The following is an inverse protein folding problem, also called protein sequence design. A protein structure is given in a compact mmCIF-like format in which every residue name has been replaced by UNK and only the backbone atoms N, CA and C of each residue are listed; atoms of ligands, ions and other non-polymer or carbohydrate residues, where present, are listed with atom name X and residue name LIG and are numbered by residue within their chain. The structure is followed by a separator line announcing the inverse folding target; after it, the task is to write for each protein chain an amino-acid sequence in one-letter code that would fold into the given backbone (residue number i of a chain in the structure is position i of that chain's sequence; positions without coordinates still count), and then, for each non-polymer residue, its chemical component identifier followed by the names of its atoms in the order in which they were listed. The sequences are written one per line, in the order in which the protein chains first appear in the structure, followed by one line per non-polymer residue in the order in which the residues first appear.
data_IF_150623727559
#
_entry.id   IF_150623727559
#
_cell.length_a   1.000
_cell.length_b   1.000
_cell.length_c   1.000
_cell.angle_alpha   90.00
_cell.angle_beta   90.00
_cell.angle_gamma   90.00
#
_symmetry.space_group_name_H-M   'P 1'
#
loop_
_entity.id
_entity.type
_entity.pdbx_description
1 polymer ?
#
# COMPACT_ATOMS: atom_id res chain seq x y z
N UNK A 1 -33.12 33.51 -60.36
CA UNK A 1 -32.54 32.81 -59.26
C UNK A 1 -31.12 32.04 -59.90
N UNK A 2 -30.69 31.76 -60.82
CA UNK A 2 -29.13 31.06 -61.32
C UNK A 2 -27.99 31.79 -61.35
N UNK A 3 -28.09 33.43 -61.18
CA UNK A 3 -27.05 34.53 -61.12
C UNK A 3 -26.71 34.33 -59.76
N UNK A 4 -27.92 34.53 -58.25
CA UNK A 4 -27.85 34.47 -57.03
C UNK A 4 -27.02 33.84 -56.26
N UNK A 5 -26.90 32.00 -57.08
CA UNK A 5 -25.81 31.00 -56.21
C UNK A 5 -24.27 30.65 -57.02
N UNK A 6 -24.75 31.75 -58.08
CA UNK A 6 -23.24 31.90 -58.72
C UNK A 6 -22.03 32.59 -57.63
N UNK A 7 -23.09 34.29 -57.50
CA UNK A 7 -22.51 34.79 -56.83
C UNK A 7 -22.05 34.68 -54.99
N UNK A 8 -22.72 33.56 -54.48
CA UNK A 8 -23.01 32.74 -53.25
C UNK A 8 -21.60 31.73 -53.22
N UNK A 9 -21.19 31.15 -54.22
CA UNK A 9 -20.55 30.02 -54.79
C UNK A 9 -18.80 30.96 -54.31
N UNK A 10 -18.90 31.86 -55.31
CA UNK A 10 -17.80 32.87 -55.69
C UNK A 10 -17.04 33.68 -53.98
N UNK A 11 -18.60 33.99 -53.61
CA UNK A 11 -18.25 34.73 -52.14
C UNK A 11 -17.69 33.68 -51.31
N UNK A 12 -17.93 32.04 -51.15
CA UNK A 12 -17.22 30.92 -50.34
C UNK A 12 -15.71 30.74 -50.42
N UNK A 13 -15.40 31.42 -51.57
CA UNK A 13 -14.17 30.77 -52.24
C UNK A 13 -13.29 32.01 -51.73
N UNK A 14 -13.66 32.95 -51.17
CA UNK A 14 -12.71 34.30 -50.90
C UNK A 14 -12.54 34.40 -49.12
N UNK A 15 -13.34 33.45 -48.35
CA UNK A 15 -13.46 33.13 -47.44
C UNK A 15 -12.20 31.76 -46.88
N UNK A 16 -11.61 30.80 -47.63
CA UNK A 16 -11.23 29.90 -47.07
C UNK A 16 -9.43 30.64 -47.49
N UNK A 17 -9.19 31.44 -47.15
CA UNK A 17 -7.70 31.67 -46.72
C UNK A 17 -7.08 30.57 -46.59
N UNK A 18 -6.24 29.96 -46.75
CA UNK A 18 -5.51 28.35 -45.97
C UNK A 18 -4.12 29.40 -45.07
N UNK A 19 -5.16 29.19 -43.65
CA UNK A 19 -4.33 29.64 -43.19
C UNK A 19 -2.86 28.74 -42.75
N UNK A 20 -2.29 29.01 -43.48
CA UNK A 20 -0.28 28.08 -43.14
C UNK A 20 -0.15 28.54 -41.98
N UNK A 21 -0.46 28.05 -41.24
CA UNK A 21 0.53 27.30 -39.73
C UNK A 21 1.72 26.69 -40.57
N UNK A 22 2.59 27.35 -40.84
CA UNK A 22 4.09 26.37 -40.81
C UNK A 22 5.09 27.15 -41.04
N UNK A 23 5.69 27.06 -39.84
CA UNK A 23 4.82 26.12 -38.43
C UNK A 23 5.73 25.53 -37.30
N UNK A 24 7.18 25.00 -38.03
CA UNK A 24 7.76 24.08 -36.97
C UNK A 24 8.68 24.51 -35.98
N UNK A 25 7.76 24.33 -35.08
CA UNK A 25 8.28 24.87 -33.36
C UNK A 25 8.86 23.18 -32.94
N UNK A 26 9.96 23.07 -32.72
CA UNK A 26 10.82 22.36 -32.11
C UNK A 26 10.76 22.09 -30.33
N UNK A 27 10.36 20.95 -29.88
CA UNK A 27 10.71 21.01 -28.41
C UNK A 27 11.72 19.73 -27.96
N UNK A 28 12.62 20.44 -27.35
CA UNK A 28 13.32 19.33 -26.74
C UNK A 28 13.36 19.39 -25.12
N UNK A 29 13.89 17.98 -25.01
CA UNK A 29 13.82 17.94 -23.75
C UNK A 29 15.34 17.88 -22.73
N UNK A 30 15.40 18.77 -21.65
CA UNK A 30 16.37 18.86 -20.62
C UNK A 30 16.11 18.85 -19.67
N UNK A 31 17.44 18.42 -18.57
CA UNK A 31 16.77 18.00 -17.09
C UNK A 31 16.18 19.04 -16.61
N UNK A 32 15.15 18.70 -15.77
CA UNK A 32 14.20 19.13 -15.22
C UNK A 32 13.25 20.50 -16.24
N UNK A 33 13.08 20.42 -17.58
CA UNK A 33 12.48 20.98 -17.84
C UNK A 33 12.59 20.75 -19.50
N UNK A 34 11.91 21.70 -20.29
CA UNK A 34 11.90 21.59 -21.61
C UNK A 34 12.40 23.20 -22.31
N UNK A 35 13.03 22.78 -23.38
CA UNK A 35 13.17 24.24 -24.41
C UNK A 35 12.50 24.08 -25.81
N UNK A 36 12.08 25.19 -25.78
CA UNK A 36 11.32 24.88 -27.06
C UNK A 36 12.05 26.14 -28.11
N UNK A 37 12.07 25.83 -29.40
CA UNK A 37 12.59 26.28 -30.31
C UNK A 37 11.67 26.94 -31.50
N UNK A 38 11.42 27.59 -31.51
CA UNK A 38 10.92 28.15 -33.21
C UNK A 38 11.86 28.38 -34.12
N UNK A 39 12.02 28.40 -35.55
CA UNK A 39 13.00 28.25 -37.09
C UNK A 39 13.30 30.26 -36.76
N UNK A 40 12.84 30.85 -36.55
CA UNK A 40 13.45 32.11 -36.13
C UNK A 40 14.05 32.55 -34.88
N UNK A 41 13.83 32.02 -33.59
CA UNK A 41 14.02 32.19 -32.57
C UNK A 41 13.61 31.53 -31.29
N UNK A 42 13.60 31.97 -30.03
CA UNK A 42 13.22 31.76 -29.27
C UNK A 42 11.37 31.88 -28.87
N UNK A 43 10.71 31.23 -28.35
CA UNK A 43 9.33 31.63 -28.45
C UNK A 43 8.96 32.72 -27.31
N UNK A 44 7.86 33.51 -27.44
CA UNK A 44 7.55 34.86 -26.43
C UNK A 44 6.74 34.16 -25.70
N UNK A 45 6.29 34.71 -24.35
CA UNK A 45 4.78 34.85 -23.62
C UNK A 45 5.11 35.84 -22.74
N UNK A 46 3.93 36.72 -23.16
CA UNK A 46 3.92 37.76 -22.45
C UNK A 46 4.97 39.10 -22.75
N UNK A 47 5.57 39.02 -23.98
CA UNK A 47 6.61 39.89 -24.70
C UNK A 47 7.92 39.76 -23.94
N UNK A 48 7.97 38.46 -23.41
CA UNK A 48 9.19 38.25 -22.72
C UNK A 48 9.63 36.63 -23.27
N UNK A 49 11.09 36.83 -24.25
CA UNK A 49 11.83 35.80 -24.54
C UNK A 49 12.08 34.55 -23.71
N UNK A 50 11.34 33.20 -24.01
CA UNK A 50 11.34 32.24 -23.03
C UNK A 50 11.93 31.20 -23.66
N UNK A 51 13.59 30.45 -22.97
CA UNK A 51 14.88 29.70 -24.16
C UNK A 51 14.41 28.53 -23.11
N UNK A 52 14.43 28.63 -21.90
CA UNK A 52 14.15 27.00 -21.15
C UNK A 52 12.97 27.00 -20.37
N UNK A 53 11.86 26.17 -19.94
CA UNK A 53 11.01 26.05 -19.46
C UNK A 53 11.24 25.38 -18.04
N UNK A 54 11.23 25.26 -17.05
CA UNK A 54 10.95 24.26 -15.89
C UNK A 54 9.83 23.70 -15.96
N UNK A 55 9.82 22.53 -15.01
CA UNK A 55 8.54 22.15 -14.96
C UNK A 55 8.12 22.13 -13.50
N UNK A 56 6.81 23.71 -14.00
CA UNK A 56 6.20 24.22 -13.04
C UNK A 56 5.14 24.21 -13.70
N UNK A 57 3.99 24.74 -12.89
CA UNK A 57 2.64 24.82 -13.36
C UNK A 57 3.02 25.97 -13.59
N UNK A 58 2.90 27.17 -12.97
CA UNK A 58 3.31 28.63 -13.29
C UNK A 58 3.97 29.03 -14.59
N UNK A 59 4.79 28.10 -15.45
CA UNK A 59 5.26 27.97 -16.77
C UNK A 59 4.02 27.42 -17.90
N UNK A 60 2.71 27.12 -17.25
CA UNK A 60 1.93 26.72 -18.48
C UNK A 60 1.62 27.88 -18.61
N UNK A 61 0.90 27.60 -20.13
CA UNK A 61 0.33 28.90 -20.97
C UNK A 61 0.90 28.71 -22.22
N UNK A 62 0.56 29.63 -23.55
CA UNK A 62 0.48 29.64 -24.79
C UNK A 62 2.07 30.57 -24.89
N UNK A 63 2.34 30.18 -26.29
CA UNK A 63 3.79 30.29 -26.35
C UNK A 63 4.19 31.15 -27.96
N UNK A 64 4.06 32.03 -28.19
CA UNK A 64 4.05 32.67 -29.59
C UNK A 64 5.52 32.73 -30.34
N UNK A 65 5.42 32.48 -31.68
CA UNK A 65 7.12 32.37 -32.17
C UNK A 65 6.40 33.72 -33.08
N UNK A 66 8.10 34.94 -33.40
CA UNK A 66 7.55 35.97 -34.25
C UNK A 66 7.08 35.70 -35.78
N UNK A 67 7.01 34.50 -36.16
CA UNK A 67 6.08 34.18 -37.52
C UNK A 67 4.54 33.89 -36.77
N UNK A 68 4.10 33.94 -35.88
CA UNK A 68 2.77 33.69 -35.52
C UNK A 68 2.06 32.49 -35.12
N UNK A 69 3.29 31.55 -35.11
CA UNK A 69 3.18 30.07 -34.72
C UNK A 69 2.66 30.48 -32.89
N UNK A 70 1.76 29.20 -32.55
CA UNK A 70 1.37 29.66 -31.39
C UNK A 70 1.32 28.27 -31.15
N UNK A 71 2.08 27.86 -30.18
CA UNK A 71 1.93 26.47 -29.09
C UNK A 71 1.44 26.80 -27.89
N UNK A 72 0.09 25.83 -27.33
CA UNK A 72 0.04 26.37 -25.66
C UNK A 72 0.52 24.75 -25.28
N UNK A 73 1.71 25.22 -24.32
CA UNK A 73 2.16 24.52 -23.08
C UNK A 73 1.66 24.03 -21.91
N UNK A 74 1.17 22.88 -21.79
CA UNK A 74 0.11 22.33 -20.35
C UNK A 74 1.89 21.49 -19.65
N UNK A 75 1.88 22.02 -18.40
CA UNK A 75 2.39 21.04 -17.83
C UNK A 75 1.67 20.28 -16.65
N UNK A 76 2.34 19.08 -15.92
CA UNK A 76 1.24 18.65 -15.28
C UNK A 76 2.09 17.90 -13.91
N UNK A 77 2.69 19.14 -13.63
CA UNK A 77 3.64 18.52 -12.09
C UNK A 77 2.75 17.91 -11.18
N UNK A 78 3.82 16.57 -10.68
CA UNK A 78 3.63 16.22 -9.44
C UNK A 78 4.08 15.71 -8.12
N UNK A 79 3.59 17.07 -7.46
CA UNK A 79 4.48 17.09 -5.77
C UNK A 79 4.35 16.09 -5.25
N UNK A 80 4.89 14.62 -4.61
CA UNK A 80 4.68 13.43 -4.30
C UNK A 80 4.06 12.57 -4.77
N UNK A 81 3.97 12.72 -6.32
CA UNK A 81 3.85 11.35 -7.50
C UNK A 81 4.81 10.29 -6.77
N UNK A 82 4.51 9.07 -6.06
CA UNK A 82 5.17 8.16 -6.21
C UNK A 82 5.34 7.25 -7.58
N UNK A 83 6.61 6.99 -8.12
CA UNK A 83 6.65 6.06 -9.12
C UNK A 83 6.80 4.55 -8.58
N UNK A 84 5.24 4.46 -9.02
CA UNK A 84 5.04 2.68 -8.67
C UNK A 84 5.18 2.32 -9.90
N UNK A 85 6.82 1.57 -9.61
CA UNK A 85 7.25 0.43 -10.96
C UNK A 85 6.56 -0.51 -10.45
N UNK A 86 5.94 -2.10 -11.10
CA UNK A 86 5.80 -3.09 -11.13
C UNK A 86 6.66 -3.83 -9.84
N UNK A 87 7.81 -3.64 -9.68
CA UNK A 87 8.69 -4.11 -9.31
C UNK A 87 8.21 -3.78 -7.60
N UNK A 88 7.89 -2.54 -7.14
CA UNK A 88 7.61 -2.17 -5.88
C UNK A 88 6.45 -2.51 -5.48
N UNK A 89 5.40 -2.32 -6.34
CA UNK A 89 3.97 -2.86 -6.25
C UNK A 89 3.81 -4.23 -5.85
N UNK A 90 5.14 -5.35 -6.57
CA UNK A 90 5.23 -6.93 -6.13
C UNK A 90 6.14 -7.14 -4.91
N UNK A 91 6.91 -6.38 -4.67
CA UNK A 91 7.24 -6.25 -3.37
C UNK A 91 6.50 -6.08 -2.60
N UNK A 92 5.49 -4.85 -2.36
CA UNK A 92 4.74 -4.55 -1.07
C UNK A 92 3.89 -5.62 -1.13
N UNK A 93 3.39 -6.42 -2.21
CA UNK A 93 2.36 -7.67 -2.02
C UNK A 93 3.11 -8.85 -1.47
N UNK A 94 4.12 -8.72 -2.22
CA UNK A 94 4.79 -10.22 -1.29
C UNK A 94 5.11 -9.77 -0.43
N UNK A 95 5.79 -8.60 0.38
CA UNK A 95 6.13 -8.18 2.38
C UNK A 95 4.66 -8.70 2.98
N UNK A 96 3.58 -8.13 2.55
CA UNK A 96 2.70 -8.07 3.07
C UNK A 96 2.25 -9.68 3.21
N UNK A 97 2.22 -10.12 2.44
CA UNK A 97 1.96 -11.95 2.73
C UNK A 97 2.84 -12.54 3.22
N UNK A 98 3.90 -12.49 3.55
CA UNK A 98 4.86 -12.52 4.35
C UNK A 98 5.26 -12.29 5.62
N UNK A 99 4.49 -10.63 5.67
CA UNK A 99 4.22 -10.27 7.07
C UNK A 99 3.00 -10.72 7.86
N UNK A 100 2.03 -11.22 7.33
CA UNK A 100 0.61 -11.85 7.69
C UNK A 100 1.20 -13.55 8.52
N UNK A 101 2.05 -14.06 7.30
CA UNK A 101 2.29 -15.61 7.64
C UNK A 101 3.34 -15.83 8.87
N UNK A 102 4.13 -14.94 9.42
CA UNK A 102 5.22 -14.93 10.03
C UNK A 102 4.22 -14.31 11.79
N UNK A 103 3.01 -13.08 11.62
CA UNK A 103 1.76 -12.95 12.24
C UNK A 103 1.06 -14.50 12.88
N UNK A 104 0.99 -14.63 11.69
CA UNK A 104 0.04 -15.94 12.05
C UNK A 104 0.70 -17.13 12.84
N UNK A 105 2.23 -17.46 12.52
CA UNK A 105 2.90 -18.29 13.12
C UNK A 105 3.35 -17.95 14.38
N UNK A 106 3.39 -16.62 14.99
CA UNK A 106 3.63 -15.73 15.84
C UNK A 106 2.43 -16.08 17.21
N UNK A 107 1.74 -16.30 16.19
CA UNK A 107 0.10 -16.12 16.93
C UNK A 107 -0.10 -17.79 17.58
N UNK A 108 -0.45 -18.67 16.62
CA UNK A 108 -0.11 -19.72 16.19
C UNK A 108 0.62 -20.23 17.64
N UNK A 109 2.01 -20.11 17.93
CA UNK A 109 2.92 -20.77 19.00
C UNK A 109 2.52 -20.08 20.05
N UNK A 110 2.17 -19.10 20.38
CA UNK A 110 1.89 -19.11 21.57
C UNK A 110 0.27 -19.34 21.89
N UNK A 111 -0.58 -19.45 21.09
CA UNK A 111 -2.12 -20.44 21.09
C UNK A 111 -1.57 -21.66 21.63
N UNK A 112 -0.95 -22.40 20.72
CA UNK A 112 -0.50 -23.80 21.43
C UNK A 112 -0.14 -24.48 22.60
N UNK A 113 0.75 -23.51 22.40
CA UNK A 113 1.73 -23.14 24.32
C UNK A 113 0.27 -23.48 25.03
N UNK A 114 -0.86 -23.14 25.20
CA UNK A 114 -1.96 -23.29 26.03
C UNK A 114 -2.69 -24.60 25.60
N UNK A 115 -2.60 -24.96 24.69
CA UNK A 115 -3.09 -26.18 24.46
C UNK A 115 -2.39 -27.63 24.46
N UNK A 116 -0.98 -27.65 24.85
CA UNK A 116 0.12 -28.48 24.95
C UNK A 116 0.65 -28.07 25.99
N UNK A 117 -0.45 -28.38 27.31
CA UNK A 117 0.60 -28.89 28.65
C UNK A 117 0.50 -30.20 29.05
N UNK A 118 1.07 -30.98 27.95
CA UNK A 118 1.69 -32.43 28.75
C UNK A 118 2.46 -32.10 29.88
N UNK A 119 1.69 -32.16 31.38
CA UNK A 119 2.54 -32.73 32.10
C UNK A 119 3.82 -32.59 32.60
N UNK A 120 4.29 -31.12 31.90
CA UNK A 120 5.66 -31.30 32.52
C UNK A 120 5.39 -30.93 33.92
N UNK A 121 5.11 -31.99 34.55
CA UNK A 121 5.82 -31.79 36.10
C UNK A 121 6.51 -30.46 36.15
N UNK A 122 6.27 -29.36 36.95
CA UNK A 122 6.85 -28.43 37.05
C UNK A 122 8.11 -29.27 38.38
N UNK A 123 9.42 -29.07 37.82
CA UNK A 123 10.42 -29.41 38.88
C UNK A 123 9.96 -28.13 40.07
N UNK A 124 9.00 -28.02 40.32
CA UNK A 124 8.91 -27.42 41.99
C UNK A 124 9.76 -27.98 42.73
N UNK A 125 10.50 -27.18 43.17
CA UNK A 125 11.72 -27.99 44.29
C UNK A 125 10.08 -27.72 45.27
N UNK A 126 10.19 -29.10 45.73
CA UNK A 126 9.48 -29.20 46.99
C UNK A 126 9.56 -28.35 48.31
N UNK A 127 8.95 -27.15 48.25
CA UNK A 127 8.37 -26.60 49.48
C UNK A 127 7.93 -26.45 50.20
N UNK A 128 7.44 -27.90 50.05
CA UNK A 128 6.34 -28.61 51.18
C UNK A 128 7.22 -29.18 52.31
N UNK A 129 6.82 -28.02 53.29
CA UNK A 129 7.59 -28.44 54.68
C UNK A 129 7.32 -29.98 54.80
N UNK A 130 8.36 -30.79 55.55
CA UNK A 130 8.36 -31.75 55.76
C UNK A 130 7.35 -31.87 56.92
N UNK A 131 6.42 -32.47 56.48
CA UNK A 131 5.38 -32.66 57.71
C UNK A 131 5.62 -33.73 58.24
N UNK A 132 5.82 -33.83 60.22
CA UNK A 132 6.61 -34.55 60.51
C UNK A 132 5.39 -35.87 60.65
N UNK A 133 6.10 -37.33 60.80
CA UNK A 133 5.56 -38.56 60.65
C UNK A 133 4.46 -38.43 61.47
N UNK A 134 3.16 -38.82 61.24
CA UNK A 134 2.29 -38.96 62.31
C UNK A 134 2.44 -40.21 62.67
N UNK A 135 3.69 -40.34 64.07
CA UNK A 135 3.77 -41.44 64.36
C UNK A 135 2.08 -41.41 65.60
N UNK A 136 1.79 -42.73 65.20
CA UNK A 136 0.52 -43.16 65.86
C UNK A 136 -0.22 -42.81 67.08
N UNK A 137 -1.22 -42.12 67.15
CA UNK A 137 -1.65 -41.45 68.14
C UNK A 137 -3.50 -42.51 68.11
N UNK A 138 -3.39 -43.50 68.29
CA UNK A 138 -4.83 -44.20 69.03
C UNK A 138 -5.67 -43.73 69.82
N UNK A 139 -6.68 -42.68 68.64
CA UNK A 139 -7.55 -42.46 69.33
C UNK A 139 -8.85 -43.03 69.32
N UNK A 140 -10.08 -42.73 70.05
CA UNK A 140 -11.55 -43.53 69.95
C UNK A 140 -12.09 -43.55 68.93
N UNK A 141 -12.01 -42.43 68.23
CA UNK A 141 -13.11 -41.76 66.98
C UNK A 141 -12.72 -41.39 65.80
N UNK A 142 -12.05 -41.94 64.75
CA UNK A 142 -12.06 -41.55 63.52
C UNK A 142 -13.33 -41.82 62.72
N UNK A 143 -14.28 -40.85 62.64
CA UNK A 143 -15.53 -41.25 62.28
C UNK A 143 -15.46 -41.06 60.90
N UNK A 144 -13.93 -41.20 59.81
CA UNK A 144 -14.29 -41.50 58.48
C UNK A 144 -12.65 -41.61 58.44
N UNK A 145 -12.84 -43.28 58.02
CA UNK A 145 -11.04 -43.51 57.96
C UNK A 145 -11.04 -43.74 56.12
N UNK A 146 -9.87 -43.53 55.51
CA UNK A 146 -9.45 -43.27 54.57
C UNK A 146 -9.75 -44.59 53.67
N UNK A 147 -10.65 -44.86 52.95
CA UNK A 147 -10.80 -45.97 52.06
C UNK A 147 -9.47 -46.79 51.39
N UNK A 148 -9.10 -47.85 51.98
CA UNK A 148 -7.36 -48.16 51.59
C UNK A 148 -8.25 -49.31 50.32
N UNK A 149 -7.37 -49.16 49.28
CA UNK A 149 -7.74 -50.15 48.04
C UNK A 149 -7.37 -51.00 48.08
N UNK A 150 -8.27 -51.94 47.95
CA UNK A 150 -8.27 -53.76 48.13
C UNK A 150 -8.62 -54.11 49.57
N UNK A 151 -9.49 -53.68 50.28
CA UNK A 151 -9.78 -54.11 51.52
C UNK A 151 -11.26 -54.31 51.07
N UNK A 152 -11.86 -55.33 51.59
CA UNK A 152 -13.29 -55.90 51.78
C UNK A 152 -13.79 -55.63 52.89
N UNK A 153 -14.94 -54.88 53.13
CA UNK A 153 -15.79 -54.60 53.85
C UNK A 153 -16.60 -55.25 54.65
N UNK A 154 -16.83 -55.63 56.03
CA UNK A 154 -17.83 -56.61 56.78
C UNK A 154 -19.21 -57.02 56.10
N UNK A 155 -19.36 -56.24 55.11
CA UNK A 155 -20.98 -56.09 54.76
C UNK A 155 -20.98 -56.71 53.31
N UNK A 156 -19.81 -56.59 52.75
CA UNK A 156 -19.56 -57.17 51.10
C UNK A 156 -19.92 -58.56 50.85
N UNK A 157 -20.67 -59.36 51.74
CA UNK A 157 -21.62 -60.22 51.19
C UNK A 157 -22.99 -60.18 51.28
N UNK A 158 -23.20 -59.64 50.34
CA UNK A 158 -24.88 -59.81 49.99
C UNK A 158 -24.85 -61.23 49.24
N UNK A 159 -25.55 -62.15 49.27
CA UNK A 159 -25.82 -63.23 49.62
C UNK A 159 -27.10 -63.34 48.37
N UNK A 160 -26.75 -64.09 47.31
CA UNK A 160 -28.02 -64.04 46.12
C UNK A 160 -29.26 -64.46 46.72
#
# INVERSE_FOLDING_TARGET
MKSALAACLLLLWTLTAPVSCDGEITVMDVHNGIKLRCGDGSPTKNNKNVETLEYKDENTGEYTCEKGEKIFVKFRTCDNCIELDTASITGMVVGDVVATIVIGVAVYLIASQNRISPVTSPKKSSDRPRRPPNEGSRGPNDLYQPLTKGQRDTYDVLRR
#
